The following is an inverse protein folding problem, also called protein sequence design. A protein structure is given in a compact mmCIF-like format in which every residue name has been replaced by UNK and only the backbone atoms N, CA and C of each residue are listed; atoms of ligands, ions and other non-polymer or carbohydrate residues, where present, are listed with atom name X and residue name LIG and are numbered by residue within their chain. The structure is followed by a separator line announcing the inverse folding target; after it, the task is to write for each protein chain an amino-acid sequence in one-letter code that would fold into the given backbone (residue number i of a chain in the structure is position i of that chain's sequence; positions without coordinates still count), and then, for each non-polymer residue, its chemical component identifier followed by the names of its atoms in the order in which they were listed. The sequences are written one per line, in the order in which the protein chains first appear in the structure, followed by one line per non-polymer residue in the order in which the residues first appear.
data_IF_819610585092
#
_entry.id   IF_819610585092
#
_cell.length_a   1.000
_cell.length_b   1.000
_cell.length_c   1.000
_cell.angle_alpha   90.00
_cell.angle_beta   90.00
_cell.angle_gamma   90.00
#
_symmetry.space_group_name_H-M   'P 1'
#
loop_
_entity.id
_entity.type
_entity.pdbx_description
1 polymer ?
#
# COMPACT_ATOMS: atom_id res chain seq x y z
N UNK A 1 -10.35 9.91 -4.65
CA UNK A 1 -10.72 10.32 -6.31
C UNK A 1 -10.28 8.75 -7.23
N UNK A 2 -9.29 8.07 -7.34
CA UNK A 2 -9.00 7.18 -8.40
C UNK A 2 -9.63 5.60 -7.77
N UNK A 3 -10.06 5.37 -6.40
CA UNK A 3 -10.55 4.30 -6.01
C UNK A 3 -12.16 3.91 -6.67
N UNK A 4 -12.95 5.54 -7.22
CA UNK A 4 -14.30 4.68 -7.68
C UNK A 4 -13.66 4.89 -9.00
N UNK A 5 -12.53 4.84 -9.58
CA UNK A 5 -12.58 5.39 -11.57
C UNK A 5 -12.38 4.19 -11.65
N UNK A 6 -11.49 3.18 -10.78
CA UNK A 6 -11.27 2.01 -11.19
C UNK A 6 -12.29 0.81 -10.96
N UNK A 7 -13.41 1.27 -9.78
CA UNK A 7 -15.02 0.25 -9.65
C UNK A 7 -15.51 0.63 -10.30
N UNK A 8 -15.86 1.76 -11.04
CA UNK A 8 -16.78 2.16 -12.88
C UNK A 8 -16.11 1.62 -13.90
N UNK A 9 -14.96 1.43 -13.80
CA UNK A 9 -14.44 0.54 -15.49
C UNK A 9 -14.17 -0.72 -14.95
N UNK A 10 -14.55 -1.31 -14.00
CA UNK A 10 -14.23 -2.53 -13.80
C UNK A 10 -13.13 -3.30 -13.71
N UNK A 11 -11.94 -2.25 -13.57
CA UNK A 11 -10.46 -3.06 -13.07
C UNK A 11 -10.24 -3.32 -11.94
N UNK A 12 -9.33 -4.32 -11.91
CA UNK A 12 -9.09 -4.37 -10.77
C UNK A 12 -8.13 -3.69 -10.27
N UNK A 13 -8.56 -3.02 -8.52
CA UNK A 13 -7.35 -2.24 -8.10
C UNK A 13 -6.77 -3.12 -7.22
N UNK A 14 -5.73 -2.68 -7.33
CA UNK A 14 -4.42 -3.21 -6.38
C UNK A 14 -3.90 -2.57 -5.33
N UNK A 15 -4.52 -2.64 -3.96
CA UNK A 15 -3.26 -1.87 -2.85
C UNK A 15 -2.30 -2.23 -2.85
N UNK A 16 -1.24 -1.96 -2.36
CA UNK A 16 -0.21 -2.09 -2.23
C UNK A 16 0.62 -2.39 -0.66
N UNK A 17 0.85 -3.51 -0.73
CA UNK A 17 1.22 -4.14 0.76
C UNK A 17 2.20 -3.20 1.40
N UNK A 18 3.28 -2.69 0.74
CA UNK A 18 4.41 -2.17 1.26
C UNK A 18 4.16 -0.68 1.83
N UNK A 19 2.94 -0.35 1.37
CA UNK A 19 2.63 1.21 1.91
C UNK A 19 1.75 0.51 3.31
N UNK A 20 1.10 -0.36 3.33
CA UNK A 20 0.35 -1.12 4.52
C UNK A 20 1.25 -1.11 5.41
N UNK A 21 2.13 -1.55 5.58
CA UNK A 21 3.32 -2.29 6.75
C UNK A 21 3.94 -1.49 6.80
N UNK A 22 3.95 0.07 6.11
CA UNK A 22 5.08 0.86 6.59
C UNK A 22 4.31 2.04 7.36
N UNK A 23 2.44 1.88 7.08
CA UNK A 23 1.76 2.60 7.78
C UNK A 23 1.67 2.26 8.98
N UNK A 24 1.52 0.42 9.13
CA UNK A 24 1.30 -0.09 10.64
C UNK A 24 2.60 0.37 11.72
N UNK A 25 3.80 0.01 11.29
CA UNK A 25 5.19 0.20 11.58
C UNK A 25 5.07 1.72 12.28
N UNK A 26 4.48 2.82 11.38
CA UNK A 26 4.96 4.33 11.36
C UNK A 26 3.73 4.53 12.91
N UNK A 27 2.43 4.22 12.95
CA UNK A 27 1.20 4.18 13.68
C UNK A 27 2.03 3.72 14.92
N UNK A 28 2.05 2.67 14.99
CA UNK A 28 2.80 1.84 16.27
C UNK A 28 3.80 2.77 16.82
N UNK A 29 5.05 2.89 16.21
CA UNK A 29 6.13 3.59 16.87
C UNK A 29 5.16 4.76 17.39
N UNK A 30 4.23 5.17 16.91
CA UNK A 30 3.66 7.10 17.24
C UNK A 30 2.96 6.60 18.52
N UNK A 31 2.42 5.89 18.15
CA UNK A 31 1.52 4.97 19.61
C UNK A 31 2.16 4.68 20.90
N UNK A 32 3.35 3.84 20.83
CA UNK A 32 3.96 3.64 21.69
C UNK A 32 5.13 4.79 22.54
N UNK A 33 5.40 5.79 21.56
CA UNK A 33 5.75 6.90 21.99
C UNK A 33 4.66 8.00 23.37
N UNK A 34 3.80 7.60 22.35
CA UNK A 34 2.94 8.92 22.82
C UNK A 34 2.27 8.38 24.34
N UNK A 35 2.35 6.80 24.19
CA UNK A 35 1.75 6.56 25.77
C UNK A 35 2.67 5.96 26.36
N UNK A 36 3.61 6.49 25.90
CA UNK A 36 5.23 6.20 26.86
C UNK A 36 5.46 3.99 27.07
N UNK A 37 4.80 3.48 26.20
CA UNK A 37 4.86 1.72 26.52
C UNK A 37 6.37 0.93 25.77
N UNK A 38 7.06 0.39 26.61
CA UNK A 38 8.30 0.22 26.59
C UNK A 38 7.83 -1.75 27.07
N UNK A 39 9.13 -2.33 26.68
CA UNK A 39 9.64 -3.54 27.12
C UNK A 39 8.76 -4.45 26.67
N UNK A 40 7.78 -5.37 27.54
CA UNK A 40 6.64 -6.56 27.10
C UNK A 40 5.83 -6.00 26.55
N UNK A 41 5.54 -4.87 27.38
CA UNK A 41 4.00 -4.47 26.57
C UNK A 41 4.32 -4.05 25.38
N UNK A 42 5.33 -3.75 24.90
CA UNK A 42 5.41 -3.20 23.01
C UNK A 42 6.00 -4.12 22.31
N UNK A 43 6.80 -4.76 22.79
CA UNK A 43 6.84 -6.60 22.10
C UNK A 43 5.23 -7.27 22.02
N UNK A 44 4.79 -7.35 22.86
CA UNK A 44 3.40 -7.99 22.51
C UNK A 44 2.59 -7.35 21.33
N UNK A 45 2.79 -5.69 21.20
CA UNK A 45 2.01 -4.80 20.47
C UNK A 45 2.75 -5.29 18.74
N UNK A 46 4.06 -5.49 18.56
CA UNK A 46 4.80 -5.00 17.45
C UNK A 46 4.70 -7.14 16.90
N UNK A 47 4.51 -8.07 17.88
CA UNK A 47 4.19 -9.34 17.86
C UNK A 47 2.85 -9.50 16.96
N UNK A 48 1.67 -8.54 17.44
CA UNK A 48 0.53 -8.86 17.18
C UNK A 48 0.53 -8.29 15.33
N UNK A 49 1.28 -6.99 15.41
CA UNK A 49 1.67 -6.91 14.58
C UNK A 49 2.10 -7.37 13.46
N UNK A 50 3.06 -8.43 13.85
CA UNK A 50 3.58 -9.24 12.96
C UNK A 50 2.92 -10.17 12.22
N UNK A 51 2.15 -10.74 13.12
CA UNK A 51 0.55 -11.91 13.04
C UNK A 51 0.25 -11.19 11.79
N UNK A 52 -0.92 -10.33 11.98
CA UNK A 52 -1.39 -9.39 10.96
C UNK A 52 -0.93 -9.20 9.68
N UNK A 53 0.78 -9.15 9.63
CA UNK A 53 0.70 -8.64 8.29
C UNK A 53 1.70 -10.25 7.82
N UNK A 54 1.19 -11.40 8.57
CA UNK A 54 1.83 -12.68 7.99
C UNK A 54 0.09 -12.83 7.40
N UNK A 55 -1.02 -12.77 7.69
CA UNK A 55 -2.37 -12.27 6.66
C UNK A 55 -2.29 -12.09 5.44
N UNK A 56 -0.98 -11.21 5.00
CA UNK A 56 -0.84 -11.13 3.47
C UNK A 56 0.02 -11.67 2.94
N UNK A 57 0.83 -12.35 3.36
CA UNK A 57 2.37 -13.20 3.14
C UNK A 57 1.58 -14.72 2.68
N UNK A 58 0.83 -14.94 2.23
CA UNK A 58 -0.01 -16.38 2.13
C UNK A 58 0.25 -16.61 0.21
N UNK A 59 0.12 -17.75 0.37
CA UNK A 59 0.74 -18.71 -1.16
C UNK A 59 -0.60 -18.25 -2.41
N UNK A 60 -1.71 -18.29 -1.62
CA UNK A 60 -3.16 -17.74 -2.61
C UNK A 60 -3.95 -17.05 -1.53
N UNK A 61 -5.00 -16.40 -2.39
CA UNK A 61 -5.82 -14.99 -2.30
C UNK A 61 -6.96 -15.90 -0.83
N UNK A 62 -7.09 -17.00 -1.00
CA UNK A 62 -7.97 -17.61 -0.64
C UNK A 62 -7.58 -18.27 0.87
N UNK A 63 -6.05 -18.71 1.32
CA UNK A 63 -5.58 -18.54 2.17
C UNK A 63 -4.96 -17.56 3.09
N UNK A 64 -5.05 -16.23 2.65
CA UNK A 64 -4.67 -14.93 3.34
C UNK A 64 -6.17 -14.52 4.16
N UNK A 65 -6.86 -14.96 3.38
CA UNK A 65 -8.76 -14.71 3.97
C UNK A 65 -8.78 -15.78 5.12
N UNK A 66 -8.80 -16.87 5.00
CA UNK A 66 -8.82 -17.40 6.14
C UNK A 66 -7.83 -17.13 7.79
N UNK A 67 -6.64 -17.05 6.74
CA UNK A 67 -5.53 -16.76 7.97
C UNK A 67 -5.61 -14.88 8.78
N UNK A 68 -6.88 -14.03 7.69
CA UNK A 68 -7.23 -13.28 8.35
C UNK A 68 -8.79 -13.22 8.91
N UNK A 69 -9.49 -14.37 9.05
CA UNK A 69 -10.36 -14.54 9.54
C UNK A 69 -9.91 -15.17 11.30
N UNK A 70 -8.94 -16.12 10.90
CA UNK A 70 -8.41 -16.86 11.92
C UNK A 70 -7.72 -15.85 13.46
N UNK A 71 -7.05 -14.85 12.37
CA UNK A 71 -6.84 -13.61 13.17
C UNK A 71 -7.51 -12.72 14.03
N UNK A 72 -9.20 -12.38 13.41
CA UNK A 72 -10.01 -11.84 13.97
C UNK A 72 -10.62 -12.34 14.40
N UNK A 73 -11.09 -14.00 14.78
CA UNK A 73 -11.19 -14.86 16.14
C UNK A 73 -10.85 -14.50 17.51
N UNK A 74 -9.28 -13.97 17.48
CA UNK A 74 -8.99 -13.69 18.85
C UNK A 74 -8.67 -12.34 18.85
N UNK A 75 -9.91 -11.53 18.87
CA UNK A 75 -9.97 -10.24 18.05
C UNK A 75 -9.52 -9.42 19.94
N UNK A 76 -10.35 -9.60 21.04
CA UNK A 76 -10.42 -9.84 22.68
C UNK A 76 -8.87 -9.70 22.60
N UNK A 77 -7.82 -10.10 21.85
CA UNK A 77 -6.29 -10.09 22.57
C UNK A 77 -5.31 -9.17 21.68
N UNK A 78 -6.20 -8.20 20.12
CA UNK A 78 -5.34 -7.59 19.73
C UNK A 78 -5.57 -6.18 20.27
N UNK A 79 -4.09 -5.86 20.34
CA UNK A 79 -4.08 -4.03 20.68
C UNK A 79 -4.83 -3.50 20.11
N UNK A 80 -5.37 -2.37 21.03
CA UNK A 80 -6.21 -1.13 20.43
C UNK A 80 -5.92 -0.24 19.64
N UNK A 81 -4.93 -0.37 19.10
CA UNK A 81 -4.20 0.54 18.28
C UNK A 81 -4.17 -0.06 16.85
N UNK A 82 -3.91 -1.72 16.75
CA UNK A 82 -4.31 -2.39 15.92
C UNK A 82 -5.75 -2.40 15.40
N UNK A 83 -6.91 -2.92 16.40
CA UNK A 83 -7.77 -3.14 16.30
C UNK A 83 -8.60 -1.64 15.65
N UNK A 84 -8.40 -0.06 16.31
CA UNK A 84 -8.72 0.82 15.27
C UNK A 84 -7.87 0.51 13.64
N UNK A 85 -7.06 0.34 13.46
CA UNK A 85 -6.34 0.15 12.29
C UNK A 85 -6.70 -0.53 11.35
N UNK A 86 -7.12 -1.96 11.87
CA UNK A 86 -7.87 -3.04 11.06
C UNK A 86 -9.52 -2.38 10.51
N UNK A 87 -10.35 -1.76 11.59
CA UNK A 87 -11.45 -1.33 11.40
C UNK A 87 -11.44 -0.28 9.89
N UNK A 88 -10.49 0.38 10.40
CA UNK A 88 -10.79 2.20 9.39
C UNK A 88 -9.63 1.70 7.87
N UNK A 89 -8.91 0.98 7.48
CA UNK A 89 -7.92 0.08 6.83
C UNK A 89 -7.91 -0.80 5.70
N UNK A 90 -7.99 -2.23 7.00
CA UNK A 90 -8.16 -3.22 6.29
C UNK A 90 -9.35 -3.87 6.12
N UNK A 91 -10.55 -3.66 6.87
CA UNK A 91 -11.57 -5.18 6.75
C UNK A 91 -12.38 -5.04 5.28
N UNK A 92 -12.96 -3.40 5.06
CA UNK A 92 -13.51 -3.35 4.07
C UNK A 92 -12.50 -3.57 2.49
N UNK A 93 -11.06 -3.43 2.51
CA UNK A 93 -10.17 -3.66 1.62
C UNK A 93 -9.19 -4.79 1.48
N UNK A 94 -9.00 -5.74 2.40
CA UNK A 94 -8.61 -7.01 2.40
C UNK A 94 -8.23 -7.42 1.09
N UNK A 95 -9.52 -7.71 0.49
CA UNK A 95 -9.43 -8.46 -1.01
C UNK A 95 -8.42 -7.64 -1.91
N UNK A 96 -8.56 -6.08 -2.13
CA UNK A 96 -7.33 -4.89 -2.77
C UNK A 96 -5.97 -5.78 -2.13
N UNK A 97 -6.00 -5.81 -1.37
CA UNK A 97 -4.35 -6.23 -0.82
C UNK A 97 -4.01 -7.53 -1.21
N UNK A 98 -4.41 -8.78 -1.58
CA UNK A 98 -4.42 -9.67 -1.45
C UNK A 98 -4.78 -10.33 -3.13
N UNK A 99 -4.93 -9.10 -3.96
CA UNK A 99 -5.07 -9.85 -5.60
C UNK A 99 -3.89 -10.05 -6.21
N UNK A 100 -2.76 -9.96 -6.00
CA UNK A 100 -1.41 -10.10 -6.64
C UNK A 100 -1.34 -11.43 -6.13
N UNK A 101 -1.52 -12.61 -5.35
CA UNK A 101 -1.65 -13.89 -5.13
C UNK A 101 -2.51 -14.82 -5.89
N UNK A 102 -3.17 -14.39 -6.62
CA UNK A 102 -3.88 -15.47 -7.93
C UNK A 102 -4.01 -14.51 -8.73
N UNK A 103 -3.01 -13.29 -9.31
CA UNK A 103 -2.96 -13.30 -10.48
C UNK A 103 -1.43 -12.47 -10.72
N UNK A 104 -0.20 -13.49 -11.37
CA UNK A 104 0.68 -13.00 -11.38
C UNK A 104 1.20 -11.58 -12.30
N UNK A 105 0.09 -11.44 -12.78
CA UNK A 105 0.08 -10.02 -13.96
C UNK A 105 0.09 -8.88 -12.51
N UNK A 106 -0.54 -8.87 -11.77
CA UNK A 106 -0.68 -7.98 -10.46
C UNK A 106 0.65 -7.61 -9.70
N UNK A 107 1.50 -6.64 -10.04
CA UNK A 107 2.55 -6.57 -8.97
C UNK A 107 2.30 -6.52 -7.08
N UNK A 108 2.60 -6.82 -6.63
CA UNK A 108 2.56 -6.43 -4.99
C UNK A 108 3.06 -4.93 -4.71
N UNK A 109 3.71 -4.77 -5.17
CA UNK A 109 4.59 -3.05 -4.73
C UNK A 109 4.24 -2.22 -5.91
N UNK A 110 4.17 -0.88 -5.96
CA UNK A 110 4.14 0.09 -6.89
C UNK A 110 5.74 0.91 -6.96
N UNK A 111 6.75 -0.26 -7.25
CA UNK A 111 7.92 0.38 -7.03
C UNK A 111 8.41 1.10 -8.66
N UNK A 112 7.47 0.07 -10.07
CA UNK A 112 7.55 0.62 -11.31
C UNK A 112 6.87 1.75 -11.22
N UNK A 113 5.50 2.07 -10.64
CA UNK A 113 5.21 3.55 -10.99
C UNK A 113 5.89 4.68 -10.32
N UNK A 114 6.31 4.10 -8.72
CA UNK A 114 6.97 5.00 -8.55
C UNK A 114 8.41 5.77 -8.94
N UNK A 115 9.15 4.43 -9.25
CA UNK A 115 10.22 4.78 -10.48
C UNK A 115 9.84 5.85 -11.84
N UNK A 116 8.78 5.11 -12.38
CA UNK A 116 8.38 6.21 -13.32
C UNK A 116 8.03 7.54 -12.91
N UNK A 117 7.18 7.68 -12.30
CA UNK A 117 6.98 9.03 -11.42
C UNK A 117 8.56 9.64 -11.13
N UNK A 118 8.97 9.42 -10.52
CA UNK A 118 10.54 9.56 -10.09
C UNK A 118 11.16 10.11 -11.27
N UNK A 119 11.23 9.22 -12.32
CA UNK A 119 12.13 9.90 -14.21
C UNK A 119 11.34 10.45 -14.40
N UNK A 120 9.70 10.82 -14.58
CA UNK A 120 8.74 11.28 -15.05
C UNK A 120 9.48 13.06 -14.48
N UNK A 121 8.52 13.01 -13.64
CA UNK A 121 8.14 14.24 -12.95
C UNK A 121 9.95 14.26 -11.22
N UNK A 122 10.64 14.49 -11.46
CA UNK A 122 11.81 14.57 -10.23
C UNK A 122 11.36 16.26 -9.72
N UNK A 123 11.16 15.87 -8.04
CA UNK A 123 10.65 17.06 -7.55
C UNK A 123 11.30 18.26 -7.49
N UNK A 124 12.64 18.41 -8.16
CA UNK A 124 13.55 19.60 -8.34
C UNK A 124 12.72 20.10 -9.50
N UNK A 125 12.21 19.37 -10.00
CA UNK A 125 11.36 20.25 -11.50
C UNK A 125 9.88 20.60 -11.50
N UNK A 126 9.46 20.52 -10.18
CA UNK A 126 7.90 20.28 -9.75
C UNK A 126 8.39 22.17 -9.21
N UNK A 127 9.27 22.29 -8.87
CA UNK A 127 9.07 23.85 -8.39
C UNK A 127 9.53 24.87 -9.14
N UNK A 128 9.53 24.40 -10.47
CA UNK A 128 10.35 25.32 -11.56
C UNK A 128 9.03 25.63 -12.24
N UNK A 129 7.83 25.55 -12.48
CA UNK A 129 7.05 25.21 -13.59
C UNK A 129 5.77 26.01 -12.61
N UNK A 130 5.84 27.75 -12.76
CA UNK A 130 4.76 28.18 -12.01
C UNK A 130 3.61 28.37 -12.74
N UNK A 131 3.13 27.85 -13.92
CA UNK A 131 1.55 27.88 -14.48
C UNK A 131 1.03 26.61 -14.35
N UNK A 132 -0.14 25.96 -14.77
CA UNK A 132 -0.54 24.58 -14.96
C UNK A 132 0.05 24.32 -16.54
N UNK A 133 -0.03 24.52 -17.33
CA UNK A 133 0.45 24.57 -18.83
C UNK A 133 1.81 23.95 -19.25
N UNK A 134 2.82 24.75 -17.88
CA UNK A 134 3.77 24.33 -18.22
C UNK A 134 4.26 23.14 -17.59
N UNK A 135 3.70 22.67 -16.47
CA UNK A 135 3.73 21.42 -16.04
C UNK A 135 3.03 20.73 -16.46
N UNK A 136 2.08 20.64 -17.57
CA UNK A 136 1.43 19.43 -18.29
C UNK A 136 2.29 19.02 -19.58
N UNK A 137 2.84 20.39 -20.27
CA UNK A 137 3.34 20.45 -21.47
C UNK A 137 5.20 19.18 -21.19
N UNK A 138 5.57 20.12 -20.02
CA UNK A 138 6.99 19.18 -19.26
C UNK A 138 6.71 17.56 -18.99
N UNK A 139 5.58 17.14 -18.28
CA UNK A 139 5.27 15.72 -18.14
C UNK A 139 4.97 15.21 -19.60
N UNK A 140 4.21 15.53 -20.40
CA UNK A 140 3.87 14.90 -21.86
C UNK A 140 5.31 14.99 -22.03
N UNK A 141 5.99 15.69 -23.01
CA UNK A 141 7.39 15.55 -23.04
C UNK A 141 8.08 14.49 -22.28
N UNK A 142 8.24 14.48 -20.86
CA UNK A 142 8.95 13.45 -20.48
C UNK A 142 8.24 11.91 -20.19
N UNK A 143 7.14 11.94 -20.47
CA UNK A 143 6.32 10.54 -20.40
C UNK A 143 6.51 9.80 -22.28
N UNK A 144 6.32 10.80 -23.26
CA UNK A 144 7.09 10.37 -24.52
C UNK A 144 8.09 9.94 -24.70
N UNK A 145 9.12 10.88 -24.33
CA UNK A 145 10.88 10.58 -23.67
C UNK A 145 10.60 8.91 -22.78
N UNK A 146 10.21 8.51 -21.69
CA UNK A 146 10.20 7.80 -21.04
C UNK A 146 9.58 6.54 -21.88
N UNK A 147 8.51 6.66 -22.67
CA UNK A 147 7.95 5.82 -23.32
C UNK A 147 9.07 4.72 -24.17
N UNK A 148 9.09 6.09 -25.57
CA UNK A 148 10.33 5.66 -26.39
C UNK A 148 11.57 4.97 -26.09
N UNK A 149 11.87 5.11 -24.59
CA UNK A 149 13.19 4.23 -23.92
C UNK A 149 12.89 3.04 -23.59
N UNK A 150 11.51 2.93 -23.23
CA UNK A 150 11.52 2.11 -22.19
C UNK A 150 10.41 0.77 -22.68
N UNK A 151 9.25 0.68 -24.03
CA UNK A 151 8.89 0.47 -24.40
C UNK A 151 8.70 0.54 -25.89
N UNK A 152 9.25 -1.16 -26.15
CA UNK A 152 9.74 -1.13 -27.46
C UNK A 152 7.80 -1.47 -28.42
N UNK A 153 7.72 -0.49 -28.84
CA UNK A 153 6.26 -0.94 -29.95
C UNK A 153 6.54 -2.23 -30.87
N UNK A 154 6.12 -2.79 -30.80
CA UNK A 154 6.40 -4.04 -31.44
C UNK A 154 5.63 -3.55 -33.27
#
# INVERSE_FOLDING_TARGET
MYRNVADEIGVKHQLYIFHLFKTINHKLKVYCRKNNIKGKDKDHIYENAQKLKNCFRQNSKQEAIEKFKEYLQNYTTIPVVLKDFIRKHIINHFHRYVEHLDDDNIENTSNKIENYYRQTNPEKIKKLFKTKNGILTFLDFQMQNWTQKHIKIK
#
